data_IF_093595517357
#
_entry.id   IF_093595517357
#
_cell.length_a   1.000
_cell.length_b   1.000
_cell.length_c   1.000
_cell.angle_alpha   90.00
_cell.angle_beta   90.00
_cell.angle_gamma   90.00
#
_symmetry.space_group_name_H-M   'P 1'
#
loop_
_entity.id
_entity.type
_entity.pdbx_description
1 polymer ?
#
# COMPACT_ATOMS: atom_id res chain seq x y z
N UNK A 1 18.94 76.21 26.19
CA UNK A 1 19.47 74.74 26.41
C UNK A 1 19.03 73.49 25.65
N UNK A 2 19.27 73.91 23.94
CA UNK A 2 18.19 73.26 23.19
C UNK A 2 18.73 71.65 22.82
N UNK A 3 18.25 70.63 23.16
CA UNK A 3 18.45 69.30 23.13
C UNK A 3 18.11 69.24 21.55
N UNK A 4 18.92 68.91 20.46
CA UNK A 4 18.50 67.76 19.23
C UNK A 4 18.92 66.61 19.62
N UNK A 5 17.78 66.31 19.26
CA UNK A 5 17.57 64.61 18.64
C UNK A 5 17.29 64.10 17.52
N UNK A 6 18.78 63.42 17.23
CA UNK A 6 18.95 62.90 16.08
C UNK A 6 18.32 61.62 15.88
N UNK A 7 17.20 61.29 14.83
CA UNK A 7 16.26 59.99 15.03
C UNK A 7 17.47 59.37 14.27
N UNK A 8 17.44 57.51 14.67
CA UNK A 8 18.15 56.72 13.90
C UNK A 8 17.52 55.56 13.66
N UNK A 9 17.07 55.71 12.26
CA UNK A 9 16.52 54.81 11.67
C UNK A 9 17.06 53.52 11.67
N UNK A 10 16.56 52.52 12.06
CA UNK A 10 16.98 50.88 12.10
C UNK A 10 16.26 50.07 11.07
N UNK A 11 16.83 49.39 10.01
CA UNK A 11 16.47 48.85 8.97
C UNK A 11 16.77 47.49 9.56
N UNK A 12 15.57 46.91 10.02
CA UNK A 12 15.01 45.22 10.35
C UNK A 12 15.64 45.24 9.17
N UNK A 13 16.39 43.98 8.70
CA UNK A 13 16.48 42.98 7.30
C UNK A 13 15.82 42.00 7.67
N UNK A 14 14.98 41.37 7.30
CA UNK A 14 14.24 39.85 7.37
C UNK A 14 14.98 39.07 6.60
N UNK A 15 15.42 38.01 7.45
CA UNK A 15 16.34 36.94 6.94
C UNK A 15 14.89 35.83 6.69
N UNK A 16 14.88 35.54 5.62
CA UNK A 16 14.32 34.44 4.73
C UNK A 16 15.02 32.96 4.65
N UNK A 17 14.95 32.02 5.69
CA UNK A 17 15.29 30.84 5.62
C UNK A 17 14.70 29.84 4.96
N UNK A 18 15.15 29.51 3.80
CA UNK A 18 14.39 28.55 2.62
C UNK A 18 14.58 27.37 3.86
N UNK A 19 13.51 26.62 4.24
CA UNK A 19 13.42 25.58 4.69
C UNK A 19 13.38 24.61 3.47
N UNK A 20 14.28 23.74 2.89
CA UNK A 20 13.81 23.14 1.60
C UNK A 20 13.16 22.01 2.16
N UNK A 21 12.18 21.81 1.69
CA UNK A 21 10.58 20.52 1.53
C UNK A 21 11.41 19.18 1.37
N UNK A 22 11.75 18.30 1.96
CA UNK A 22 12.10 17.14 1.61
C UNK A 22 11.19 16.34 1.77
N UNK A 23 10.66 15.75 0.52
CA UNK A 23 9.69 14.52 0.20
C UNK A 23 9.72 13.85 1.25
N UNK A 24 8.49 13.63 2.26
CA UNK A 24 8.27 12.39 3.39
C UNK A 24 8.19 11.41 2.76
N UNK A 25 8.88 10.06 2.65
CA UNK A 25 8.23 8.90 2.59
C UNK A 25 8.47 8.13 3.40
N UNK A 26 6.72 7.54 4.18
CA UNK A 26 6.74 6.73 4.89
C UNK A 26 6.43 5.32 4.72
N UNK A 27 7.13 4.30 5.09
CA UNK A 27 6.97 2.98 5.02
C UNK A 27 5.47 2.43 5.13
N UNK A 28 4.47 1.53 4.27
CA UNK A 28 3.26 1.40 5.03
C UNK A 28 3.48 -0.34 4.97
N UNK A 29 2.85 -1.17 6.26
CA UNK A 29 3.43 -2.72 6.23
C UNK A 29 3.07 -2.92 4.71
N UNK A 30 3.82 -4.40 4.26
CA UNK A 30 3.98 -5.48 3.51
C UNK A 30 2.97 -6.51 4.35
N UNK A 31 2.38 -7.09 2.96
CA UNK A 31 1.84 -8.33 3.39
C UNK A 31 2.91 -9.42 4.21
N UNK A 32 1.80 -9.98 5.24
CA UNK A 32 2.47 -11.01 6.14
C UNK A 32 3.44 -10.78 7.11
N UNK A 33 3.47 -9.16 7.30
CA UNK A 33 4.37 -8.87 8.54
C UNK A 33 3.95 -8.41 9.88
N UNK A 34 4.83 -8.39 10.67
CA UNK A 34 4.21 -7.91 12.47
C UNK A 34 4.50 -6.61 12.29
N UNK A 35 4.31 -5.66 13.54
CA UNK A 35 4.85 -4.39 13.69
C UNK A 35 5.80 -4.08 14.07
N UNK A 36 6.52 -4.91 14.08
CA UNK A 36 8.19 -4.63 13.31
C UNK A 36 8.71 -4.38 11.72
N UNK A 37 7.91 -5.22 11.11
CA UNK A 37 8.08 -5.09 9.89
C UNK A 37 8.72 -6.56 9.42
N UNK A 38 8.80 -7.78 10.35
CA UNK A 38 9.31 -9.22 10.17
C UNK A 38 8.26 -10.29 9.74
N UNK A 39 8.40 -11.46 9.20
CA UNK A 39 8.11 -12.17 8.72
C UNK A 39 7.19 -13.06 9.69
N UNK A 40 6.09 -12.77 9.70
CA UNK A 40 4.90 -14.09 10.07
C UNK A 40 5.37 -15.29 9.70
N UNK A 41 4.68 -16.32 10.65
CA UNK A 41 4.42 -17.90 10.00
C UNK A 41 3.28 -18.06 9.29
N UNK A 42 3.76 -18.61 8.48
CA UNK A 42 2.04 -19.74 7.77
C UNK A 42 1.19 -19.63 8.71
N UNK A 43 -0.24 -19.39 8.33
CA UNK A 43 -1.62 -19.84 9.13
C UNK A 43 -1.51 -18.54 10.00
N UNK A 44 -0.72 -17.53 10.27
CA UNK A 44 -0.88 -16.42 10.77
C UNK A 44 -2.11 -15.64 10.56
N UNK A 45 -2.64 -14.64 11.07
CA UNK A 45 -3.71 -13.53 10.88
C UNK A 45 -2.57 -12.13 10.24
N UNK A 46 -2.52 -11.65 9.37
CA UNK A 46 -1.69 -10.54 8.97
C UNK A 46 -2.94 -9.38 9.91
N UNK A 47 -2.01 -8.77 10.39
CA UNK A 47 -2.33 -7.34 11.32
C UNK A 47 -2.63 -6.26 10.44
N UNK A 48 -1.99 -5.84 9.65
CA UNK A 48 -2.45 -4.75 8.80
C UNK A 48 -3.34 -4.87 6.92
N UNK A 49 -3.64 -5.84 6.98
CA UNK A 49 -4.33 -6.29 5.96
C UNK A 49 -5.54 -7.23 6.35
N UNK A 50 -6.67 -6.64 5.96
CA UNK A 50 -8.26 -7.09 6.02
C UNK A 50 -8.62 -7.20 4.72
N UNK A 51 -9.71 -8.91 4.63
CA UNK A 51 -10.40 -9.40 3.65
C UNK A 51 -11.35 -8.77 3.80
N UNK A 52 -12.13 -7.58 3.18
CA UNK A 52 -13.45 -6.74 3.23
C UNK A 52 -14.36 -7.62 2.28
N UNK A 53 -14.54 -8.27 1.38
CA UNK A 53 -15.10 -8.60 0.72
C UNK A 53 -14.69 -10.04 0.04
N UNK A 54 -15.53 -11.04 -0.29
CA UNK A 54 -15.62 -12.50 -0.68
C UNK A 54 -16.00 -13.73 -0.59
N UNK A 55 -16.48 -14.38 -1.31
CA UNK A 55 -16.97 -15.48 -0.59
C UNK A 55 -16.85 -15.82 0.49
N UNK A 56 -18.46 -16.30 1.63
CA UNK A 56 -19.10 -16.34 2.96
C UNK A 56 -18.03 -15.14 3.74
N UNK A 57 -17.28 -13.93 3.28
CA UNK A 57 -16.60 -13.01 4.29
C UNK A 57 -18.39 -12.26 4.67
N UNK A 58 -18.82 -12.24 5.85
CA UNK A 58 -19.96 -11.50 6.10
C UNK A 58 -19.33 -10.05 6.72
N UNK A 59 -18.31 -9.87 7.34
CA UNK A 59 -17.76 -9.20 8.06
C UNK A 59 -15.75 -9.16 7.74
N UNK A 60 -15.50 -7.70 7.54
CA UNK A 60 -14.24 -7.78 7.72
C UNK A 60 -13.47 -8.63 8.53
N UNK A 61 -12.39 -9.46 7.94
CA UNK A 61 -11.45 -9.99 9.05
C UNK A 61 -10.08 -10.31 8.43
N UNK A 62 -8.84 -10.55 9.39
CA UNK A 62 -7.42 -10.17 8.90
C UNK A 62 -7.55 -11.79 7.92
N UNK A 63 -6.69 -11.26 6.73
CA UNK A 63 -6.10 -12.23 5.51
C UNK A 63 -5.13 -12.94 6.67
N UNK A 64 -4.91 -14.21 5.57
CA UNK A 64 -3.83 -15.28 6.63
C UNK A 64 -2.60 -15.15 5.62
N UNK A 65 -1.73 -15.85 6.62
CA UNK A 65 -0.27 -16.10 5.72
C UNK A 65 -0.42 -17.35 4.99
N UNK A 66 -0.16 -17.85 3.84
CA UNK A 66 0.08 -18.88 3.56
C UNK A 66 1.01 -19.30 3.57
N UNK A 67 1.24 -20.66 4.27
CA UNK A 67 2.44 -21.59 4.45
C UNK A 67 3.03 -22.67 3.49
N UNK A 68 2.25 -22.09 2.10
CA UNK A 68 2.83 -23.56 0.93
C UNK A 68 3.07 -22.37 -0.47
N UNK A 69 3.19 -21.08 -0.30
CA UNK A 69 3.63 -20.15 -1.40
C UNK A 69 5.23 -20.75 -2.23
N UNK A 70 5.70 -21.12 -1.24
CA UNK A 70 7.03 -21.62 -1.95
C UNK A 70 6.80 -23.22 -2.43
N UNK A 71 5.75 -23.96 -2.68
CA UNK A 71 5.25 -25.36 -2.79
C UNK A 71 4.79 -24.78 -4.62
N UNK A 72 4.30 -23.94 -4.24
CA UNK A 72 3.80 -23.25 -5.98
C UNK A 72 4.55 -22.48 -6.79
N UNK A 73 5.89 -22.47 -6.31
CA UNK A 73 6.99 -21.48 -7.19
C UNK A 73 6.49 -19.86 -7.18
N UNK A 74 5.64 -19.57 -6.31
CA UNK A 74 5.24 -18.01 -6.26
C UNK A 74 6.92 -17.48 -6.32
N UNK A 75 6.51 -16.18 -6.28
CA UNK A 75 6.89 -15.11 -6.34
C UNK A 75 7.92 -14.67 -4.85
N UNK A 76 9.02 -14.88 -4.80
CA UNK A 76 9.48 -14.55 -3.33
C UNK A 76 9.85 -12.98 -2.79
N UNK A 77 9.97 -12.84 -1.69
CA UNK A 77 9.89 -11.39 -1.29
C UNK A 77 10.63 -11.94 0.31
N UNK A 78 11.66 -11.04 0.82
CA UNK A 78 12.83 -11.18 1.65
C UNK A 78 12.21 -10.34 2.76
N UNK A 79 11.05 -9.45 2.38
CA UNK A 79 10.82 -8.13 3.34
C UNK A 79 8.70 -8.46 3.12
N UNK A 80 8.65 -9.23 2.51
CA UNK A 80 7.08 -10.03 2.69
C UNK A 80 6.48 -11.22 2.35
N UNK A 81 5.30 -11.79 3.14
CA UNK A 81 4.87 -13.19 3.08
C UNK A 81 3.47 -12.71 2.04
N UNK A 82 3.18 -14.02 1.38
CA UNK A 82 1.88 -14.72 0.69
C UNK A 82 0.91 -14.57 1.59
N UNK A 83 -0.30 -13.72 1.22
CA UNK A 83 -1.40 -13.57 2.15
C UNK A 83 -2.88 -14.40 1.50
N UNK A 84 -3.86 -14.74 1.81
CA UNK A 84 -4.81 -15.51 1.21
C UNK A 84 -6.05 -15.69 2.30
N UNK A 85 -7.17 -16.03 1.77
CA UNK A 85 -8.28 -16.56 2.74
C UNK A 85 -8.27 -17.41 4.00
N UNK A 86 -6.80 -18.56 3.60
CA UNK A 86 -6.54 -19.27 4.37
C UNK A 86 -5.18 -19.74 3.83
N UNK A 87 -4.72 -20.44 4.76
CA UNK A 87 -2.73 -20.52 5.00
C UNK A 87 -2.91 -22.16 3.82
N UNK A 88 -3.61 -22.28 3.35
CA UNK A 88 -3.44 -23.41 2.06
C UNK A 88 -3.78 -22.64 0.67
N UNK A 89 -4.38 -21.43 0.39
CA UNK A 89 -4.07 -20.88 -0.76
C UNK A 89 -5.82 -21.18 -1.35
N UNK A 90 -7.08 -21.92 -0.17
CA UNK A 90 -8.28 -21.99 -0.88
C UNK A 90 -8.88 -21.05 -0.83
N UNK A 91 -9.65 -20.25 -1.25
CA UNK A 91 -10.86 -19.26 -1.27
C UNK A 91 -11.82 -19.60 -2.10
N UNK A 92 -11.53 -20.36 -3.29
CA UNK A 92 -12.66 -21.19 -4.29
C UNK A 92 -12.88 -19.60 -5.48
N UNK A 93 -13.15 -19.89 -6.65
CA UNK A 93 -13.20 -19.13 -7.94
C UNK A 93 -13.74 -17.86 -7.61
N UNK A 94 -13.48 -16.98 -6.72
CA UNK A 94 -14.82 -15.86 -7.08
C UNK A 94 -13.32 -14.86 -6.60
N UNK A 95 -13.66 -13.73 -6.86
CA UNK A 95 -12.80 -12.04 -6.44
C UNK A 95 -13.05 -11.96 -5.22
N UNK A 96 -11.61 -11.73 -4.17
CA UNK A 96 -11.86 -11.00 -3.17
C UNK A 96 -10.97 -9.93 -3.23
N UNK A 97 -11.73 -9.07 -2.29
CA UNK A 97 -11.14 -7.99 -2.23
C UNK A 97 -10.22 -7.68 -0.28
N UNK A 98 -8.84 -7.50 -0.83
CA UNK A 98 -7.70 -6.87 0.51
C UNK A 98 -7.58 -5.76 0.33
N UNK A 99 -7.47 -4.93 1.93
CA UNK A 99 -7.63 -3.40 1.88
C UNK A 99 -6.05 -3.24 2.92
N UNK A 100 -5.85 -2.61 2.99
CA UNK A 100 -4.88 -1.52 3.93
C UNK A 100 -5.48 0.08 3.59
N UNK A 101 -4.87 0.39 4.86
CA UNK A 101 -5.75 2.02 5.17
C UNK A 101 -4.58 2.81 6.07
N UNK A 102 -4.05 3.97 5.19
CA UNK A 102 -3.66 5.21 5.47
C UNK A 102 -3.97 6.50 5.51
N UNK A 103 -3.25 7.19 6.24
CA UNK A 103 -3.48 8.62 6.30
C UNK A 103 -2.96 9.27 5.24
N UNK A 104 -2.99 10.42 4.47
CA UNK A 104 -2.68 11.71 3.74
C UNK A 104 -3.22 12.96 4.56
N UNK A 105 -1.72 13.75 4.93
CA UNK A 105 -2.40 15.33 5.36
C UNK A 105 -3.48 16.51 4.42
N UNK A 106 -4.20 16.93 4.45
CA UNK A 106 -4.56 17.87 3.81
C UNK A 106 -3.73 18.39 2.53
N UNK A 107 -2.74 19.28 3.08
CA UNK A 107 -1.69 20.03 3.01
C UNK A 107 -0.81 19.15 1.25
N UNK A 108 -0.86 17.62 1.51
CA UNK A 108 -0.17 17.09 0.95
C UNK A 108 -0.95 16.14 -0.48
N UNK A 109 -2.24 15.96 -0.44
CA UNK A 109 -2.88 15.58 -0.75
C UNK A 109 -2.76 15.39 -2.89
N UNK A 110 -2.07 16.47 -3.05
CA UNK A 110 -1.11 17.21 -4.20
C UNK A 110 -0.24 16.01 -4.47
N UNK A 111 0.32 16.07 -3.36
CA UNK A 111 1.98 15.51 -3.72
C UNK A 111 1.72 13.83 -3.19
N UNK A 112 0.69 13.17 -2.83
CA UNK A 112 0.58 11.96 -2.54
C UNK A 112 1.20 11.41 -3.40
N UNK A 113 2.22 10.40 -3.55
CA UNK A 113 2.53 9.29 -4.58
C UNK A 113 2.49 7.98 -3.78
N UNK A 114 1.98 6.48 -4.19
CA UNK A 114 2.17 5.43 -3.31
C UNK A 114 2.14 4.60 -4.52
N UNK A 115 3.53 3.87 -3.70
CA UNK A 115 4.22 2.99 -4.71
C UNK A 115 4.29 1.46 -3.75
N UNK A 116 4.75 0.61 -4.41
CA UNK A 116 4.91 -0.86 -4.00
C UNK A 116 5.13 -1.80 -5.26
N UNK A 117 5.46 -3.02 -4.95
CA UNK A 117 5.51 -4.58 -5.04
C UNK A 117 4.75 -5.54 -5.31
N UNK A 118 3.88 -5.63 -6.01
CA UNK A 118 2.59 -6.90 -6.05
C UNK A 118 2.69 -8.01 -6.78
N UNK A 119 2.25 -9.29 -6.70
CA UNK A 119 1.73 -10.14 -7.05
C UNK A 119 0.31 -11.15 -6.59
N UNK A 120 -0.08 -11.69 -7.36
CA UNK A 120 -1.66 -12.18 -7.12
C UNK A 120 -1.63 -13.47 -8.12
N UNK A 121 -2.29 -14.52 -7.21
CA UNK A 121 -3.00 -15.71 -8.33
C UNK A 121 -4.44 -15.50 -8.39
N UNK A 122 -5.33 -15.10 -9.08
CA UNK A 122 -4.51 -15.40 -10.86
C UNK A 122 -4.68 -13.81 -11.26
N UNK A 123 -5.64 -13.31 -11.07
CA UNK A 123 -6.05 -11.94 -12.05
C UNK A 123 -6.34 -10.85 -10.99
N UNK A 124 -6.37 -9.24 -11.35
CA UNK A 124 -6.96 -8.68 -10.55
C UNK A 124 -6.12 -7.05 -10.80
N UNK A 125 -6.66 -6.17 -9.82
CA UNK A 125 -6.72 -4.52 -10.26
C UNK A 125 -6.57 -4.13 -9.12
N UNK A 126 -5.49 -3.06 -8.85
CA UNK A 126 -5.62 -2.07 -7.45
C UNK A 126 -6.32 -0.87 -8.00
N UNK A 127 -7.41 -0.49 -6.45
CA UNK A 127 -8.26 0.68 -6.04
C UNK A 127 -7.34 1.37 -4.90
N UNK A 128 -7.68 2.59 -5.27
CA UNK A 128 -7.41 3.63 -4.54
C UNK A 128 -9.48 4.19 -4.16
N UNK A 129 -9.56 4.17 -2.68
CA UNK A 129 -10.75 4.98 -2.42
C UNK A 129 -12.31 4.45 -3.35
N UNK A 130 -12.06 2.70 -3.13
CA UNK A 130 -12.98 1.84 -4.43
C UNK A 130 -12.73 2.63 -5.73
N UNK A 131 -12.17 3.36 -6.08
CA UNK A 131 -11.93 3.51 -7.83
C UNK A 131 -10.72 2.70 -8.11
N UNK A 132 -10.74 2.33 -9.68
CA UNK A 132 -9.65 1.92 -10.31
C UNK A 132 -8.57 2.86 -9.74
N UNK A 133 -7.35 2.36 -9.73
CA UNK A 133 -6.09 3.05 -9.43
C UNK A 133 -5.49 3.84 -10.45
N UNK A 134 -5.47 4.92 -9.98
CA UNK A 134 -4.89 6.16 -11.54
C UNK A 134 -3.18 6.36 -11.28
N UNK A 135 -2.75 4.91 -11.97
CA UNK A 135 -1.18 5.14 -12.09
C UNK A 135 -0.96 3.36 -12.94
N UNK A 136 0.93 3.35 -13.04
CA UNK A 136 1.11 2.17 -13.61
C UNK A 136 1.30 1.07 -12.72
N UNK A 137 0.85 -0.44 -13.53
CA UNK A 137 1.07 -1.39 -13.33
C UNK A 137 0.07 -2.07 -11.94
N UNK A 138 -1.20 -1.21 -11.95
CA UNK A 138 -1.95 -1.46 -11.03
C UNK A 138 -3.26 -2.42 -12.13
N UNK A 139 -3.01 -3.12 -12.84
CA UNK A 139 -3.49 -3.78 -13.37
C UNK A 139 -3.22 -5.08 -14.30
N UNK A 140 -3.87 -6.51 -13.64
CA UNK A 140 -2.94 -7.57 -13.96
C UNK A 140 -4.25 -8.55 -14.07
N UNK A 141 -5.48 -8.13 -15.03
CA UNK A 141 -6.87 -8.68 -15.31
C UNK A 141 -6.17 -10.11 -16.34
N UNK A 142 -5.00 -9.56 -17.24
CA UNK A 142 -4.87 -10.78 -18.16
C UNK A 142 -4.20 -11.89 -18.04
N UNK A 143 -4.80 -13.38 -17.27
CA UNK A 143 -3.99 -14.49 -17.11
C UNK A 143 -2.79 -14.48 -17.67
N UNK A 144 -2.14 -14.87 -16.78
CA UNK A 144 -0.39 -14.74 -16.85
C UNK A 144 0.20 -15.74 -15.96
N UNK A 145 0.92 -16.52 -15.97
CA UNK A 145 1.91 -17.02 -15.24
C UNK A 145 2.95 -15.72 -14.46
N UNK A 146 3.18 -14.99 -14.93
CA UNK A 146 3.69 -14.07 -14.73
C UNK A 146 3.78 -13.20 -13.40
N UNK A 147 2.08 -13.09 -13.69
CA UNK A 147 1.32 -12.34 -12.33
C UNK A 147 1.33 -13.22 -10.81
N UNK A 148 1.93 -14.26 -10.80
CA UNK A 148 1.83 -14.82 -9.88
C UNK A 148 4.06 -15.66 -9.41
N UNK A 149 4.39 -15.79 -10.55
CA UNK A 149 5.89 -16.01 -10.87
C UNK A 149 6.76 -14.70 -10.51
N UNK A 150 6.22 -13.54 -10.84
CA UNK A 150 7.07 -12.03 -10.53
C UNK A 150 6.28 -11.10 -9.75
N UNK A 151 7.12 -10.23 -8.96
CA UNK A 151 6.72 -9.15 -8.45
C UNK A 151 6.87 -7.94 -9.38
N UNK A 152 5.60 -7.04 -9.72
CA UNK A 152 5.21 -5.98 -10.55
C UNK A 152 5.15 -4.93 -9.99
N UNK A 153 5.97 -4.14 -10.10
CA UNK A 153 6.18 -2.71 -9.66
C UNK A 153 4.57 -1.90 -10.01
N UNK A 154 4.02 -1.50 -9.21
CA UNK A 154 3.57 -0.41 -9.28
C UNK A 154 3.43 1.14 -8.84
N UNK A 155 2.62 2.00 -9.27
CA UNK A 155 2.51 3.51 -9.00
C UNK A 155 0.90 4.11 -8.51
N UNK A 156 0.84 4.95 -8.09
CA UNK A 156 -0.95 5.92 -8.26
C UNK A 156 -0.14 7.05 -7.48
N UNK A 157 -0.50 8.19 -8.39
CA UNK A 157 -0.20 9.26 -8.24
C UNK A 157 -1.84 10.45 -8.55
N UNK A 158 -2.96 9.50 -8.26
CA UNK A 158 -3.85 10.76 -8.22
C UNK A 158 -5.15 10.14 -7.27
N UNK A 159 -6.09 10.56 -6.73
CA UNK A 159 -7.60 10.06 -6.66
C UNK A 159 -7.15 9.46 -4.97
N UNK A 160 -6.07 10.35 -4.44
CA UNK A 160 -6.21 10.59 -3.01
C UNK A 160 -6.65 11.56 -2.15
N UNK A 161 -7.67 11.52 -0.85
CA UNK A 161 -8.21 12.12 -0.24
C UNK A 161 -7.43 12.82 1.09
N UNK A 162 -8.08 13.89 1.41
CA UNK A 162 -7.43 14.49 3.17
C UNK A 162 -7.81 13.46 3.87
N UNK A 163 -6.96 13.06 4.90
CA UNK A 163 -7.17 12.04 6.24
C UNK A 163 -7.05 10.77 5.47
N UNK A 164 -7.89 9.93 5.72
CA UNK A 164 -8.42 8.29 5.44
C UNK A 164 -8.15 7.97 4.00
N UNK A 165 -7.36 7.02 3.60
CA UNK A 165 -7.60 6.61 2.21
C UNK A 165 -7.23 5.11 2.45
N UNK A 166 -8.07 4.16 1.59
CA UNK A 166 -8.20 2.59 1.24
C UNK A 166 -7.71 2.50 0.43
N UNK A 167 -6.61 1.78 0.09
CA UNK A 167 -5.69 1.16 -0.69
C UNK A 167 -6.63 -0.61 -0.90
N UNK A 168 -7.19 -0.95 -1.91
CA UNK A 168 -7.84 -2.01 -2.01
C UNK A 168 -6.76 -2.85 -3.14
N UNK A 169 -7.07 -3.95 -3.15
CA UNK A 169 -6.62 -5.12 -4.09
C UNK A 169 -7.82 -6.31 -4.36
N UNK A 170 -8.47 -5.83 -5.57
CA UNK A 170 -9.27 -6.86 -5.92
C UNK A 170 -8.81 -7.96 -6.63
N UNK A 171 -8.62 -9.46 -6.09
CA UNK A 171 -8.20 -10.53 -6.70
C UNK A 171 -9.18 -11.64 -6.83
N UNK A 172 -8.58 -12.24 -8.31
CA UNK A 172 -9.98 -13.30 -8.83
C UNK A 172 -9.18 -14.50 -9.12
N UNK A 173 -9.16 -15.59 -8.03
CA UNK A 173 -8.61 -16.42 -8.13
C UNK A 173 -9.38 -17.19 -9.21
N UNK A 174 -8.91 -17.86 -10.56
CA UNK A 174 -9.54 -18.55 -11.51
C UNK A 174 -9.30 -20.04 -11.86
N UNK A 175 -8.13 -20.47 -10.85
CA UNK A 175 -7.80 -21.86 -10.70
C UNK A 175 -6.94 -21.93 -9.44
N UNK A 176 -7.24 -22.72 -8.29
CA UNK A 176 -6.85 -22.56 -7.08
C UNK A 176 -5.51 -23.00 -7.05
N UNK A 177 -4.56 -23.05 -6.19
CA UNK A 177 -4.30 -21.81 -5.28
C UNK A 177 -4.85 -20.38 -5.74
N UNK A 178 -5.21 -19.72 -4.65
CA UNK A 178 -5.34 -18.24 -4.92
C UNK A 178 -4.24 -17.85 -3.97
N UNK A 179 -3.84 -16.08 -3.89
CA UNK A 179 -2.89 -15.67 -3.36
C UNK A 179 -2.72 -13.78 -3.70
N UNK A 180 -2.13 -13.68 -2.49
CA UNK A 180 -1.85 -11.90 -2.66
C UNK A 180 -0.20 -11.95 -1.96
N UNK A 181 0.65 -11.47 -2.76
CA UNK A 181 1.77 -10.49 -2.19
C UNK A 181 1.75 -8.98 -2.33
N UNK A 182 2.13 -7.92 -1.77
CA UNK A 182 2.51 -6.98 -1.32
C UNK A 182 3.43 -6.29 -0.61
N UNK A 183 4.42 -5.52 -1.72
CA UNK A 183 5.94 -5.72 -0.64
C UNK A 183 6.10 -4.19 -1.14
N UNK A 184 7.28 -3.37 -0.63
CA UNK A 184 8.06 -2.42 -0.36
C UNK A 184 6.91 -1.04 -0.65
N UNK A 185 5.60 -1.62 0.01
CA UNK A 185 4.91 -0.31 0.00
C UNK A 185 4.88 0.81 0.56
N UNK A 186 4.73 2.15 0.25
CA UNK A 186 5.34 3.40 -0.11
C UNK A 186 4.50 4.61 -0.42
N UNK A 187 4.27 5.76 0.63
CA UNK A 187 3.92 6.49 0.73
C UNK A 187 4.78 7.62 0.54
N UNK A 188 4.48 8.50 -0.60
CA UNK A 188 5.29 9.77 -0.12
C UNK A 188 4.87 11.44 -0.90
N UNK A 189 5.44 12.77 -0.65
CA UNK A 189 4.28 13.83 -0.53
C UNK A 189 5.33 15.07 0.22
#
# INVERSE_FOLDING_TARGET
MNLDWKRRTVLLGTLLIAVASHAATIPLFSTGVDAAGQKLAGGSPDPHWTIVSGPKIKQPRPAVVMGTSVDYGYAQSDTAEWIWVNAQGLGGLRPYTFEVRFNVPARKVDKARLSGRWALDDVGVIRLNGRKAAGTGTDLSTPADSNYLVLHDFSVGRGFVAGENILQFEVHDTGTPGGLVVDALTLSY
#
